data_IF_498848753692
#
_entry.id   IF_498848753692
#
_cell.length_a   1.000
_cell.length_b   1.000
_cell.length_c   1.000
_cell.angle_alpha   90.00
_cell.angle_beta   90.00
_cell.angle_gamma   90.00
#
_symmetry.space_group_name_H-M   'P 1'
#
loop_
_entity.id
_entity.type
_entity.pdbx_description
1 polymer ?
#
# COMPACT_ATOMS: atom_id res chain seq x y z
N UNK A 1 22.83 9.82 16.55
CA UNK A 1 22.84 11.02 16.04
C UNK A 1 20.93 11.07 16.05
N UNK A 2 20.81 12.33 16.95
CA UNK A 2 19.15 12.56 16.45
C UNK A 2 18.74 13.12 14.68
N UNK A 3 17.98 12.21 14.30
CA UNK A 3 17.43 11.81 13.01
C UNK A 3 16.78 13.19 12.75
N UNK A 4 16.89 14.19 12.10
CA UNK A 4 16.12 15.43 10.95
C UNK A 4 14.61 15.03 10.88
N UNK A 5 13.77 15.67 11.65
CA UNK A 5 12.16 15.08 11.19
C UNK A 5 12.01 15.03 9.55
N UNK A 6 11.46 14.36 9.13
CA UNK A 6 11.08 14.25 7.76
C UNK A 6 10.01 15.17 7.28
N UNK A 7 9.91 15.96 6.33
CA UNK A 7 9.66 17.26 5.72
C UNK A 7 8.53 15.90 4.74
N UNK A 8 7.45 15.76 5.56
CA UNK A 8 6.31 15.40 4.29
C UNK A 8 4.95 16.06 4.02
N UNK A 9 4.48 17.22 3.46
CA UNK A 9 3.69 17.96 2.55
C UNK A 9 2.63 17.38 2.44
N UNK A 10 1.50 18.06 3.79
CA UNK A 10 0.33 17.28 3.56
C UNK A 10 -0.98 16.96 2.27
N UNK A 11 -0.61 17.48 0.99
CA UNK A 11 -0.96 17.44 -0.25
C UNK A 11 -0.35 17.08 -1.51
N UNK A 12 0.41 15.88 -0.99
CA UNK A 12 1.54 14.73 -1.96
C UNK A 12 0.85 13.38 -1.70
N UNK A 13 0.95 12.81 -2.77
CA UNK A 13 1.00 11.40 -3.29
C UNK A 13 2.35 10.43 -2.40
N UNK A 14 2.20 10.09 -2.06
CA UNK A 14 3.68 8.93 -1.49
C UNK A 14 3.56 7.82 -1.87
N UNK A 15 4.89 6.97 -2.82
CA UNK A 15 4.63 6.04 -2.88
C UNK A 15 5.89 5.61 -1.41
N UNK A 16 5.23 4.54 -0.55
CA UNK A 16 5.62 3.79 0.56
C UNK A 16 6.17 2.46 0.35
N UNK A 17 7.23 2.40 1.43
CA UNK A 17 7.82 0.83 1.10
C UNK A 17 7.81 0.60 2.46
N UNK A 18 7.88 -0.01 3.24
CA UNK A 18 8.04 -0.89 4.36
C UNK A 18 8.30 -2.42 4.62
N UNK A 19 9.92 -3.33 4.93
CA UNK A 19 10.27 -4.45 4.46
C UNK A 19 10.44 -4.90 6.02
N UNK A 20 10.75 -6.07 5.77
CA UNK A 20 10.77 -7.04 7.31
C UNK A 20 12.48 -7.09 7.27
N UNK A 21 12.37 -7.05 8.46
CA UNK A 21 14.19 -6.77 9.17
C UNK A 21 14.75 -8.33 8.39
N UNK A 22 15.65 -8.02 7.90
CA UNK A 22 16.62 -8.96 7.19
C UNK A 22 15.64 -9.82 6.29
N UNK A 23 15.08 -8.96 5.49
CA UNK A 23 14.41 -9.15 4.11
C UNK A 23 13.45 -10.64 4.57
N UNK A 24 13.18 -10.81 5.98
CA UNK A 24 12.33 -11.96 6.28
C UNK A 24 10.91 -11.90 5.79
N UNK A 25 10.33 -12.82 5.38
CA UNK A 25 8.86 -13.01 5.33
C UNK A 25 7.91 -12.13 6.53
N UNK A 26 7.06 -11.06 6.02
CA UNK A 26 6.46 -10.71 7.14
C UNK A 26 5.02 -11.01 7.19
N UNK A 27 4.53 -11.58 5.96
CA UNK A 27 3.52 -12.29 5.35
C UNK A 27 3.52 -13.96 5.43
N UNK A 28 3.48 -14.80 6.28
CA UNK A 28 3.53 -16.21 6.04
C UNK A 28 2.51 -17.10 5.77
N UNK A 29 1.16 -16.70 5.85
CA UNK A 29 -0.46 -17.26 5.36
C UNK A 29 -1.30 -16.11 5.31
N UNK A 30 -2.55 -16.56 4.65
CA UNK A 30 -3.41 -15.55 4.02
C UNK A 30 -3.95 -15.03 5.38
N UNK A 31 -4.43 -15.48 6.27
CA UNK A 31 -4.02 -14.58 7.71
C UNK A 31 -4.03 -12.84 7.78
N UNK A 32 -2.75 -13.17 7.55
CA UNK A 32 -1.53 -12.41 7.85
C UNK A 32 -1.87 -10.76 7.12
N UNK A 33 -2.24 -11.43 5.72
CA UNK A 33 -2.61 -10.51 4.47
C UNK A 33 -4.07 -9.81 4.89
N UNK A 34 -4.94 -10.58 5.06
CA UNK A 34 -6.28 -10.11 5.68
C UNK A 34 -5.80 -9.04 6.99
N UNK A 35 -5.15 -9.52 7.30
CA UNK A 35 -5.17 -8.60 9.03
C UNK A 35 -4.45 -7.40 9.14
N UNK A 36 -3.21 -6.97 7.82
CA UNK A 36 -2.85 -6.00 7.55
C UNK A 36 -3.59 -5.04 6.87
N UNK A 37 -4.97 -5.70 5.42
CA UNK A 37 -5.57 -5.40 5.35
C UNK A 37 -6.41 -4.61 6.19
N UNK A 38 -6.78 -5.33 6.89
CA UNK A 38 -8.05 -4.70 8.27
C UNK A 38 -7.28 -3.64 9.27
N UNK A 39 -6.21 -3.58 9.32
CA UNK A 39 -5.29 -2.51 10.18
C UNK A 39 -5.36 -1.82 9.09
N UNK A 40 -5.13 -1.41 7.76
CA UNK A 40 -4.93 -0.22 7.04
C UNK A 40 -6.05 0.30 7.22
N UNK A 41 -7.46 -0.91 6.80
CA UNK A 41 -8.92 -0.09 6.55
C UNK A 41 -9.00 0.87 8.13
N UNK A 42 -8.57 -0.06 9.39
CA UNK A 42 -8.68 1.08 10.60
C UNK A 42 -7.84 2.19 10.27
N UNK A 43 -6.39 2.28 9.87
CA UNK A 43 -5.71 3.62 10.28
C UNK A 43 -6.60 4.58 9.26
N UNK A 44 -7.06 3.68 8.12
CA UNK A 44 -7.25 4.97 6.65
C UNK A 44 -8.52 5.63 7.52
N UNK A 45 -9.36 5.12 8.20
CA UNK A 45 -11.09 4.97 8.91
C UNK A 45 -10.44 6.30 9.90
N UNK A 46 -9.56 6.16 10.90
CA UNK A 46 -8.91 6.87 12.00
C UNK A 46 -8.15 8.34 10.89
N UNK A 47 -7.16 7.91 10.22
CA UNK A 47 -6.65 9.37 10.02
C UNK A 47 -7.17 9.82 8.44
N UNK A 48 -8.40 9.48 7.44
CA UNK A 48 -8.49 9.76 6.62
C UNK A 48 -7.96 9.94 5.36
N UNK A 49 -6.79 9.52 5.28
CA UNK A 49 -6.07 9.15 4.24
C UNK A 49 -6.83 8.78 3.08
N UNK A 50 -6.07 9.10 1.99
CA UNK A 50 -6.21 8.44 0.62
C UNK A 50 -5.68 7.27 0.14
N UNK A 51 -5.69 6.19 -0.28
CA UNK A 51 -5.11 4.99 -0.56
C UNK A 51 -5.35 5.25 -1.82
N UNK A 52 -4.49 5.04 -2.70
CA UNK A 52 -4.71 4.62 -4.33
C UNK A 52 -4.16 3.38 -4.99
N UNK A 53 -3.19 3.17 -4.35
CA UNK A 53 -2.75 1.70 -4.85
C UNK A 53 -2.08 1.09 -3.51
N UNK A 54 -2.24 -0.56 -3.81
CA UNK A 54 -0.99 -1.16 -2.53
C UNK A 54 -0.70 -2.32 -3.45
N UNK A 55 0.43 -3.43 -3.16
CA UNK A 55 1.15 -4.10 -2.90
C UNK A 55 1.24 -4.98 -1.38
N UNK A 56 1.06 -5.92 -0.87
CA UNK A 56 1.66 -6.81 0.05
C UNK A 56 2.57 -7.94 -0.67
N UNK A 57 3.85 -7.75 -0.88
CA UNK A 57 4.33 -8.43 -1.17
C UNK A 57 4.98 -9.68 -0.25
N UNK A 58 5.60 -10.82 -0.07
CA UNK A 58 5.79 -11.50 1.11
C UNK A 58 7.02 -11.39 2.19
N UNK A 59 7.78 -10.44 1.76
CA UNK A 59 8.83 -9.79 2.42
C UNK A 59 8.30 -8.34 3.04
N UNK A 60 7.87 -7.59 1.89
CA UNK A 60 7.23 -6.48 1.73
C UNK A 60 6.30 -5.48 1.57
N UNK A 61 5.71 -4.19 1.87
CA UNK A 61 4.87 -3.77 1.29
C UNK A 61 5.13 -2.33 0.86
N UNK A 62 4.15 -2.14 -0.30
CA UNK A 62 4.20 -0.78 -1.15
C UNK A 62 3.06 -0.50 -0.82
N UNK A 63 2.75 0.94 -0.30
CA UNK A 63 1.60 2.00 -0.55
C UNK A 63 1.57 2.90 -1.38
N UNK A 64 0.63 3.33 -2.23
CA UNK A 64 0.53 4.88 -3.33
C UNK A 64 -0.58 5.97 -2.14
N UNK A 65 -0.05 6.19 -1.10
CA UNK A 65 -1.36 7.20 -0.69
C UNK A 65 -1.01 8.61 -0.51
N UNK A 66 -2.33 9.52 -0.02
CA UNK A 66 -1.92 10.73 0.60
C UNK A 66 -2.95 11.17 1.87
N UNK A 67 -2.04 11.55 2.64
CA UNK A 67 -2.47 12.18 4.05
C UNK A 67 -3.13 12.95 3.60
N UNK A 68 -4.23 13.57 4.64
CA UNK A 68 -5.33 14.63 4.60
C UNK A 68 -4.81 15.38 5.50
N UNK A 69 -5.28 16.85 4.86
CA UNK A 69 -5.28 18.22 5.58
C UNK A 69 -5.86 17.84 7.22
N UNK A 70 -6.93 17.50 7.31
CA UNK A 70 -7.60 17.09 8.60
C UNK A 70 -7.43 15.95 9.10
N UNK A 71 -5.75 14.72 8.64
CA UNK A 71 -5.96 13.80 9.09
C UNK A 71 -4.26 13.45 10.28
N UNK A 72 -4.22 12.48 10.05
CA UNK A 72 -2.61 12.24 10.50
C UNK A 72 -1.53 12.73 9.68
N UNK A 73 -0.06 13.06 10.02
CA UNK A 73 0.82 13.03 8.75
C UNK A 73 0.66 11.93 8.76
N UNK A 74 2.28 11.68 7.62
CA UNK A 74 2.36 10.16 7.04
C UNK A 74 3.47 9.40 8.21
N UNK A 75 4.09 10.01 8.70
CA UNK A 75 4.63 9.63 9.88
C UNK A 75 3.75 8.57 10.94
N UNK A 76 2.67 9.34 11.23
CA UNK A 76 1.82 8.45 12.09
C UNK A 76 1.13 8.02 11.65
N UNK A 77 1.07 8.12 10.51
CA UNK A 77 -0.46 6.83 9.92
C UNK A 77 0.76 5.86 9.45
N UNK A 78 1.86 5.87 9.35
CA UNK A 78 2.71 4.60 8.92
C UNK A 78 3.36 4.03 10.26
N UNK A 79 3.72 4.94 11.24
CA UNK A 79 4.12 4.44 12.63
C UNK A 79 2.69 3.50 13.28
N UNK A 80 1.62 4.01 13.55
CA UNK A 80 0.32 3.01 13.42
C UNK A 80 0.28 1.91 12.87
N UNK A 81 -0.16 2.22 11.54
CA UNK A 81 0.24 0.82 10.88
C UNK A 81 1.30 -0.47 11.00
N UNK A 82 2.33 -0.08 11.12
CA UNK A 82 3.43 -0.87 11.40
C UNK A 82 3.68 -1.33 12.55
N UNK A 83 3.21 -0.12 13.74
CA UNK A 83 3.61 -1.24 14.92
C UNK A 83 2.27 -2.15 15.16
N UNK A 84 0.69 -1.91 15.15
CA UNK A 84 -0.32 -2.35 15.07
C UNK A 84 0.09 -4.07 14.37
N UNK A 85 0.60 -3.76 13.31
CA UNK A 85 1.07 -5.34 12.34
C UNK A 85 2.44 -5.95 13.06
N UNK A 86 3.30 -5.47 13.26
CA UNK A 86 4.63 -5.87 13.96
C UNK A 86 4.21 -6.39 15.20
N UNK A 87 3.19 -6.08 15.94
CA UNK A 87 2.51 -6.20 17.17
C UNK A 87 1.48 -8.00 17.28
N UNK A 88 0.68 -7.65 16.20
CA UNK A 88 -0.33 -8.75 15.43
C UNK A 88 0.98 -10.17 14.93
N UNK A 89 1.82 -9.72 14.45
CA UNK A 89 2.80 -11.07 13.77
C UNK A 89 3.97 -11.38 15.14
N UNK A 90 4.17 -10.55 15.76
CA UNK A 90 4.90 -11.05 16.96
C UNK A 90 4.33 -12.05 17.96
N UNK A 91 2.71 -11.60 18.48
CA UNK A 91 1.85 -12.54 19.14
C UNK A 91 1.39 -13.73 18.69
N UNK A 92 1.47 -13.68 17.17
CA UNK A 92 1.02 -15.00 16.74
C UNK A 92 2.71 -15.65 16.36
N UNK A 93 3.54 -15.39 16.20
CA UNK A 93 4.37 -16.10 15.89
C UNK A 93 5.31 -16.07 17.28
N UNK A 94 5.36 -15.19 18.02
CA UNK A 94 6.33 -15.75 19.27
C UNK A 94 7.77 -14.78 19.04
N UNK A 95 7.45 -13.99 17.86
CA UNK A 95 8.62 -12.96 17.08
C UNK A 95 9.11 -11.89 18.27
N UNK A 96 10.68 -12.24 18.59
CA UNK A 96 12.04 -11.77 19.52
C UNK A 96 12.54 -10.57 18.60
N UNK A 97 12.46 -9.41 18.90
CA UNK A 97 13.37 -8.57 18.44
C UNK A 97 12.48 -7.48 17.47
N UNK A 98 13.42 -7.33 16.55
CA UNK A 98 13.50 -6.01 15.42
C UNK A 98 12.55 -7.10 14.14
N UNK A 99 11.19 -5.94 14.32
CA UNK A 99 10.30 -7.14 12.76
C UNK A 99 10.62 -6.33 11.55
N UNK A 100 10.45 -5.12 11.13
CA UNK A 100 10.42 -4.20 10.42
C UNK A 100 12.44 -4.27 10.35
N UNK A 101 12.96 -3.84 9.02
CA UNK A 101 14.28 -3.67 9.15
C UNK A 101 14.83 -1.95 8.84
N UNK A 102 13.68 -1.15 8.95
CA UNK A 102 14.07 0.40 9.02
C UNK A 102 12.93 0.97 9.44
N UNK A 103 12.42 2.25 9.49
CA UNK A 103 11.16 3.27 9.16
C UNK A 103 10.89 2.76 7.23
N UNK A 104 9.69 3.04 7.18
CA UNK A 104 9.04 3.44 5.55
C UNK A 104 10.38 4.40 4.90
N UNK A 105 10.17 3.55 3.37
CA UNK A 105 10.87 4.77 2.62
C UNK A 105 9.77 5.05 2.19
N UNK A 106 10.15 6.75 1.64
CA UNK A 106 8.45 7.40 1.20
C UNK A 106 9.46 7.92 0.31
N UNK A 107 8.55 8.23 -1.23
CA UNK A 107 9.12 8.99 -2.29
C UNK A 107 7.53 9.63 -3.04
N UNK A 108 7.73 11.01 -3.40
CA UNK A 108 6.87 11.55 -3.60
C UNK A 108 6.44 11.37 -4.98
N UNK A 109 4.78 11.59 -5.37
CA UNK A 109 4.43 11.30 -6.70
C UNK A 109 3.86 12.07 -6.54
N UNK A 110 3.60 12.65 -8.11
CA UNK A 110 2.65 13.31 -9.23
C UNK A 110 1.27 12.63 -8.79
N UNK A 111 0.36 13.86 -8.98
CA UNK A 111 -1.16 13.77 -8.73
C UNK A 111 -1.37 12.97 -10.09
N UNK A 112 -1.06 13.23 -11.19
CA UNK A 112 -1.54 13.44 -12.39
C UNK A 112 -1.17 11.67 -13.42
N UNK A 113 -0.93 11.55 -14.42
CA UNK A 113 -1.31 10.38 -15.21
C UNK A 113 0.17 9.47 -14.79
N UNK A 114 0.98 10.22 -14.23
CA UNK A 114 2.22 9.36 -13.71
C UNK A 114 1.83 8.86 -11.94
N UNK A 115 0.48 9.07 -11.77
CA UNK A 115 -0.06 8.38 -10.74
C UNK A 115 -0.69 6.73 -10.75
N UNK A 116 -1.47 6.62 -12.17
CA UNK A 116 -1.94 5.81 -12.66
C UNK A 116 -0.59 4.67 -13.35
N UNK A 117 0.53 5.21 -13.76
CA UNK A 117 2.04 4.39 -14.06
C UNK A 117 2.25 4.07 -12.80
N UNK A 118 2.61 4.66 -11.70
CA UNK A 118 3.35 4.20 -10.51
C UNK A 118 2.89 2.86 -9.88
N UNK A 119 1.30 2.84 -9.45
CA UNK A 119 0.11 2.44 -9.50
C UNK A 119 0.58 0.95 -9.93
N UNK A 120 0.17 1.12 -11.24
CA UNK A 120 0.66 0.15 -12.37
C UNK A 120 1.95 -0.55 -12.17
N UNK A 121 2.87 0.07 -12.35
CA UNK A 121 4.36 0.06 -11.31
C UNK A 121 4.49 -1.10 -9.98
N UNK A 122 3.62 -0.80 -8.91
CA UNK A 122 3.36 -1.01 -8.31
C UNK A 122 2.58 -2.22 -7.82
N UNK A 123 1.59 -2.71 -8.35
CA UNK A 123 0.89 -3.86 -8.93
C UNK A 123 1.14 -4.78 -9.80
N UNK A 124 2.44 -4.68 -10.80
CA UNK A 124 3.25 -5.55 -11.19
C UNK A 124 4.69 -6.02 -10.66
N UNK A 125 4.75 -6.03 -8.91
CA UNK A 125 5.73 -6.00 -8.47
C UNK A 125 6.14 -7.80 -8.23
N UNK A 126 4.47 -8.40 -8.11
CA UNK A 126 4.36 -10.19 -8.25
C UNK A 126 4.82 -10.90 -9.47
N UNK A 127 4.47 -10.07 -10.33
CA UNK A 127 4.93 -10.41 -11.77
C UNK A 127 6.79 -10.28 -11.75
N UNK A 128 7.05 -8.93 -11.45
CA UNK A 128 8.33 -8.76 -11.38
C UNK A 128 9.22 -10.19 -10.46
N UNK A 129 9.03 -10.03 -9.34
CA UNK A 129 8.93 -11.04 -8.12
C UNK A 129 8.90 -12.60 -9.27
N UNK A 130 7.96 -12.83 -9.99
CA UNK A 130 8.57 -14.16 -10.61
C UNK A 130 7.43 -15.27 -9.40
N UNK A 131 6.51 -14.66 -8.87
CA UNK A 131 5.68 -14.51 -8.19
C UNK A 131 4.13 -15.61 -8.83
N UNK A 132 4.48 -15.08 -10.52
CA UNK A 132 3.04 -15.24 -11.01
C UNK A 132 3.31 -14.82 -12.35
N UNK A 133 2.90 -15.21 -13.17
CA UNK A 133 2.99 -14.85 -14.55
C UNK A 133 2.56 -13.49 -15.06
N UNK A 134 1.01 -13.64 -14.35
CA UNK A 134 0.22 -12.51 -15.20
C UNK A 134 -0.17 -11.66 -13.17
N UNK A 135 -0.89 -10.37 -13.12
CA UNK A 135 -1.07 -9.47 -11.95
C UNK A 135 -2.45 -10.21 -11.71
N UNK A 136 -3.01 -10.77 -11.98
CA UNK A 136 -4.59 -11.07 -11.74
C UNK A 136 -4.55 -12.43 -11.11
N UNK A 137 -3.11 -13.15 -11.04
CA UNK A 137 -3.36 -14.07 -10.13
C UNK A 137 -2.66 -13.56 -8.60
N UNK A 138 -2.63 -12.48 -8.27
CA UNK A 138 -1.92 -11.82 -7.03
C UNK A 138 -3.11 -11.15 -7.01
N UNK A 139 -3.69 -12.13 -5.47
CA UNK A 139 -5.22 -11.62 -4.44
C UNK A 139 -4.58 -10.43 -3.88
N UNK A 140 -3.34 -10.55 -3.22
CA UNK A 140 -2.96 -9.04 -2.32
C UNK A 140 -2.01 -7.81 -3.33
N UNK A 141 -3.17 -7.48 -3.83
CA UNK A 141 -2.89 -6.15 -4.94
C UNK A 141 -4.38 -5.48 -4.98
N UNK A 142 -3.92 -4.00 -4.86
CA UNK A 142 -5.16 -3.49 -5.51
C UNK A 142 -5.49 -3.41 -7.08
N UNK A 143 -4.33 -4.54 -7.98
CA UNK A 143 -5.06 -4.82 -9.41
C UNK A 143 -6.27 -4.98 -9.23
N UNK A 144 -6.84 -5.90 -8.59
CA UNK A 144 -8.20 -6.26 -8.82
C UNK A 144 -9.79 -5.21 -8.89
N UNK A 145 -9.25 -4.34 -8.10
CA UNK A 145 -9.85 -3.42 -8.08
C UNK A 145 -10.14 -1.99 -9.71
N UNK A 146 -9.19 -1.93 -10.05
CA UNK A 146 -8.76 -1.25 -11.55
C UNK A 146 -9.11 -2.11 -12.85
N UNK A 147 -8.53 -3.03 -13.01
CA UNK A 147 -8.51 -4.21 -13.89
C UNK A 147 -9.93 -4.77 -14.36
N UNK A 148 -10.36 -5.10 -12.58
CA UNK A 148 -11.90 -5.60 -12.55
C UNK A 148 -13.40 -5.19 -12.02
N UNK A 149 -13.30 -4.15 -11.20
CA UNK A 149 -13.58 -3.56 -10.57
C UNK A 149 -14.38 -4.57 -8.99
N UNK A 150 -13.46 -4.80 -8.83
CA UNK A 150 -13.97 -5.62 -7.60
C UNK A 150 -13.91 -5.31 -6.17
N UNK A 151 -14.92 -5.13 -5.36
CA UNK A 151 -15.02 -4.50 -4.48
C UNK A 151 -13.44 -4.05 -3.63
N UNK A 152 -13.23 -3.33 -3.09
CA UNK A 152 -12.26 -3.04 -2.33
C UNK A 152 -12.28 -1.96 -1.33
N UNK A 153 -12.67 -2.60 -0.16
CA UNK A 153 -12.69 -1.50 1.33
C UNK A 153 -11.76 -0.41 1.10
N UNK A 154 -10.74 -0.17 0.80
CA UNK A 154 -9.30 0.44 1.51
C UNK A 154 -8.92 1.08 0.21
N UNK A 155 -9.10 0.77 -0.87
CA UNK A 155 -8.66 1.87 -2.01
C UNK A 155 -10.05 2.60 -2.38
N UNK A 156 -9.50 3.84 -3.10
CA UNK A 156 -10.24 5.42 -3.17
C UNK A 156 -9.82 5.36 -5.00
N UNK A 157 -10.69 5.71 -5.60
CA UNK A 157 -9.90 6.11 -6.69
C UNK A 157 -9.83 7.47 -7.22
N UNK A 158 -8.70 7.42 -7.83
CA UNK A 158 -7.70 8.76 -8.18
C UNK A 158 -8.66 9.06 -9.34
N UNK A 159 -8.60 10.77 -9.37
CA UNK A 159 -8.71 11.30 -10.87
C UNK A 159 -8.62 10.86 -12.20
N UNK A 160 -7.32 10.29 -12.74
CA UNK A 160 -6.73 10.00 -13.48
C UNK A 160 -7.49 8.41 -14.36
N UNK A 161 -7.70 7.51 -12.80
CA UNK A 161 -8.19 6.37 -13.42
C UNK A 161 -9.95 6.70 -13.88
N UNK A 162 -10.18 7.54 -13.43
CA UNK A 162 -11.76 8.25 -14.05
C UNK A 162 -11.65 8.52 -15.46
N UNK A 163 -10.56 9.32 -15.47
CA UNK A 163 -10.45 9.70 -17.14
C UNK A 163 -10.20 9.00 -17.92
N UNK A 164 -9.66 7.75 -17.35
CA UNK A 164 -9.47 6.62 -18.85
C UNK A 164 -11.32 6.19 -19.88
N UNK A 165 -11.91 6.07 -18.92
CA UNK A 165 -13.05 5.91 -20.01
C UNK A 165 -14.59 6.30 -19.50
N UNK A 166 -15.37 6.76 -20.21
CA UNK A 166 -17.15 6.88 -19.88
C UNK A 166 -17.86 6.43 -18.74
N UNK A 167 -17.31 4.80 -18.66
CA UNK A 167 -18.15 4.12 -17.83
C UNK A 167 -17.05 3.25 -17.39
N UNK A 168 -17.57 2.36 -16.32
CA UNK A 168 -16.52 1.53 -15.56
C UNK A 168 -15.85 0.44 -16.77
N UNK A 169 -16.90 0.04 -17.48
CA UNK A 169 -16.15 -1.40 -18.50
C UNK A 169 -14.83 -0.76 -19.32
N UNK A 170 -15.29 0.34 -19.85
CA UNK A 170 -14.22 1.29 -20.74
C UNK A 170 -12.91 1.55 -19.76
N UNK A 171 -13.10 1.67 -18.64
CA UNK A 171 -11.88 2.32 -17.49
C UNK A 171 -11.08 0.52 -17.69
N UNK A 172 -11.87 -0.35 -17.23
CA UNK A 172 -11.11 -1.74 -16.80
C UNK A 172 -10.30 -2.30 -17.74
N UNK A 173 -10.68 -1.73 -19.19
CA UNK A 173 -10.53 -2.31 -20.66
C UNK A 173 -9.08 -1.82 -20.48
N UNK A 174 -9.07 -0.31 -20.04
CA UNK A 174 -7.42 0.21 -20.59
C UNK A 174 -6.87 0.61 -19.56
N UNK A 175 -7.23 -0.19 -17.89
CA UNK A 175 -6.11 -0.02 -17.41
C UNK A 175 -5.56 -1.94 -17.63
N UNK A 176 -6.06 -2.75 -18.06
CA UNK A 176 -5.63 -3.92 -18.21
C UNK A 176 -4.18 -3.89 -19.60
#
# INVERSE_FOLDING_TARGET
>A
MPRTARIAPINYVYHVMTRGNNRQSVFKDDEDYSRYLEILRQYKLKYKFKLYHYVLMRNHVHLVLQPSDHGGSLAEIMKGINLSYAYHYKKKYKHVGHFWQDRYKSIIVSEDEYLLSCGSYVELNPVRARLVDDPREYTWSSYHWYAHGAYNPVVDTQPAYQGLGRNAGERQQRYR
#
